data_IF_359481059115
#
_entry.id   IF_359481059115
#
_cell.length_a   1.000
_cell.length_b   1.000
_cell.length_c   1.000
_cell.angle_alpha   90.00
_cell.angle_beta   90.00
_cell.angle_gamma   90.00
#
_symmetry.space_group_name_H-M   'P 1'
#
loop_
_entity.id
_entity.type
_entity.pdbx_description
1 polymer ?
#
# COMPACT_ATOMS: atom_id res chain seq x y z
N UNK A 1 -34.42 8.97 28.68
CA UNK A 1 -32.86 8.58 28.20
C UNK A 1 -33.04 8.38 26.24
N UNK A 2 -32.84 8.91 25.64
CA UNK A 2 -32.46 9.07 24.28
C UNK A 2 -32.06 8.14 23.56
N UNK A 3 -32.76 7.27 22.73
CA UNK A 3 -31.98 6.48 22.19
C UNK A 3 -30.73 6.57 20.91
N UNK A 4 -29.64 6.36 21.44
CA UNK A 4 -28.42 6.71 20.78
C UNK A 4 -28.73 5.90 19.80
N UNK A 5 -28.91 5.83 18.16
CA UNK A 5 -28.50 4.69 17.48
C UNK A 5 -27.15 4.94 16.92
N UNK A 6 -26.64 3.66 17.55
CA UNK A 6 -24.53 3.94 16.95
C UNK A 6 -24.36 3.58 15.10
N UNK A 7 -23.48 4.48 14.97
CA UNK A 7 -23.53 4.45 13.52
C UNK A 7 -21.85 3.85 13.23
N UNK A 8 -22.18 2.65 12.05
CA UNK A 8 -21.10 2.09 11.70
C UNK A 8 -20.51 2.65 10.40
N UNK A 9 -19.40 2.79 10.23
CA UNK A 9 -18.66 3.20 9.01
C UNK A 9 -18.06 2.17 8.68
N UNK A 10 -17.33 1.77 7.48
CA UNK A 10 -16.36 1.28 6.65
C UNK A 10 -15.00 2.24 6.17
N UNK A 11 -14.32 1.77 6.54
CA UNK A 11 -12.80 2.78 6.22
C UNK A 11 -11.97 1.84 5.88
N UNK A 12 -11.08 2.25 3.88
CA UNK A 12 -10.40 1.16 3.47
C UNK A 12 -9.30 1.92 2.87
N UNK A 13 -7.88 1.54 3.51
CA UNK A 13 -6.80 2.32 2.99
C UNK A 13 -5.49 1.42 2.78
N UNK A 14 -4.83 2.01 1.84
CA UNK A 14 -3.64 1.71 1.83
C UNK A 14 -2.69 1.86 3.05
N UNK A 15 -2.19 0.84 4.27
CA UNK A 15 -1.67 1.07 5.48
C UNK A 15 -0.46 0.00 5.64
N UNK A 16 -0.05 -0.04 4.03
CA UNK A 16 1.55 -0.45 3.71
C UNK A 16 1.87 -0.27 2.73
N UNK A 17 2.68 0.06 2.18
CA UNK A 17 3.54 0.36 0.79
C UNK A 17 5.10 0.65 0.59
N UNK A 18 5.53 -0.96 0.34
CA UNK A 18 6.73 -0.94 0.49
C UNK A 18 7.61 -1.30 -0.71
N UNK A 19 8.41 -0.72 -1.18
CA UNK A 19 9.35 -0.47 -2.75
C UNK A 19 10.50 -1.41 -2.63
N UNK A 20 10.66 -2.66 -3.18
CA UNK A 20 11.66 -3.83 -3.04
C UNK A 20 12.92 -3.39 -4.04
N UNK A 21 14.24 -3.56 -3.60
CA UNK A 21 15.46 -3.50 -4.28
C UNK A 21 15.29 -4.32 -5.92
N UNK A 22 14.44 -5.12 -6.27
CA UNK A 22 14.10 -5.68 -7.24
C UNK A 22 12.71 -5.13 -8.02
N UNK A 23 12.46 -3.96 -7.65
CA UNK A 23 10.68 -2.70 -8.38
C UNK A 23 9.82 -3.22 -7.65
N UNK A 24 9.61 -4.82 -7.35
CA UNK A 24 8.56 -5.01 -6.83
C UNK A 24 8.02 -4.04 -5.69
N UNK A 25 6.55 -4.12 -5.75
CA UNK A 25 5.95 -3.27 -4.52
C UNK A 25 5.12 -4.17 -3.76
N UNK A 26 5.16 -4.00 -2.38
CA UNK A 26 4.21 -5.02 -1.70
C UNK A 26 3.46 -3.59 -1.37
N UNK A 27 2.03 -4.01 -1.18
CA UNK A 27 0.86 -3.45 -0.69
C UNK A 27 -0.14 -4.23 0.33
N UNK A 28 -0.09 -3.48 1.55
CA UNK A 28 -1.82 -3.91 2.76
C UNK A 28 -2.47 -2.56 2.13
N UNK A 29 -3.95 -3.00 2.02
CA UNK A 29 -5.14 -3.05 2.11
C UNK A 29 -5.57 -3.40 3.96
N UNK A 30 -5.89 -2.23 4.49
CA UNK A 30 -6.54 -2.73 5.76
C UNK A 30 -7.88 -1.97 5.79
N UNK A 31 -8.91 -2.78 5.98
CA UNK A 31 -10.13 -2.57 6.30
C UNK A 31 -11.05 -2.28 7.43
N UNK A 32 -11.05 -0.84 8.00
CA UNK A 32 -11.81 -0.67 8.99
C UNK A 32 -13.18 -0.78 9.22
N UNK A 33 -13.96 -1.35 10.37
CA UNK A 33 -15.30 -1.27 10.84
C UNK A 33 -14.96 -0.44 12.10
N UNK A 34 -15.64 0.95 12.07
CA UNK A 34 -15.94 1.64 12.90
C UNK A 34 -17.29 1.32 13.74
N UNK A 35 -16.97 1.76 15.07
CA UNK A 35 -18.73 1.76 15.88
C UNK A 35 -18.52 3.35 16.27
N UNK A 36 -19.12 4.17 15.72
CA UNK A 36 -19.54 5.26 16.29
C UNK A 36 -17.72 6.40 16.53
N UNK A 37 -17.00 6.08 15.41
CA UNK A 37 -16.02 6.22 15.32
C UNK A 37 -14.93 6.28 16.16
N UNK A 38 -14.71 4.73 16.77
CA UNK A 38 -13.66 3.93 17.39
C UNK A 38 -13.43 2.84 16.42
N UNK A 39 -12.30 2.20 15.91
CA UNK A 39 -12.51 0.74 15.36
C UNK A 39 -12.67 -0.40 16.24
N UNK A 40 -13.73 -1.21 16.04
CA UNK A 40 -14.14 -2.18 16.47
C UNK A 40 -13.84 -3.12 15.57
N UNK A 41 -13.32 -3.59 14.59
CA UNK A 41 -12.52 -4.69 13.56
C UNK A 41 -12.37 -4.28 12.75
N UNK A 42 -11.15 -5.18 12.02
CA UNK A 42 -9.87 -4.61 10.95
C UNK A 42 -9.41 -5.65 10.54
N UNK A 43 -9.57 -5.61 8.93
CA UNK A 43 -9.46 -6.89 8.62
C UNK A 43 -8.15 -6.46 7.11
N UNK A 44 -7.48 -7.16 6.98
CA UNK A 44 -6.00 -6.91 5.83
C UNK A 44 -5.91 -8.12 4.61
N UNK A 45 -5.64 -6.97 3.20
CA UNK A 45 -5.60 -7.65 2.45
C UNK A 45 -4.16 -7.29 1.63
N UNK A 46 -3.11 -8.30 1.24
CA UNK A 46 -1.96 -7.96 0.87
C UNK A 46 -1.50 -8.67 -0.99
N UNK A 47 -0.73 -7.67 -1.42
CA UNK A 47 -0.12 -7.71 -2.64
C UNK A 47 1.16 -7.50 -2.73
N UNK A 48 1.35 -8.48 -4.14
CA UNK A 48 2.68 -8.03 -4.69
C UNK A 48 2.30 -7.70 -6.17
N UNK A 49 2.93 -6.19 -6.66
CA UNK A 49 2.76 -5.71 -7.73
C UNK A 49 4.03 -5.84 -8.34
N UNK A 50 4.18 -6.46 -9.17
CA UNK A 50 5.63 -6.82 -10.17
C UNK A 50 5.52 -5.00 -10.84
N UNK A 51 7.42 -4.94 -11.64
CA UNK A 51 7.11 -4.03 -11.51
C UNK A 51 6.35 -3.32 -13.41
N UNK A 52 5.63 -2.24 -13.80
CA UNK A 52 4.19 -1.88 -14.49
C UNK A 52 3.48 -2.90 -14.44
N UNK A 53 2.88 -3.76 -13.52
CA UNK A 53 1.77 -4.31 -13.24
C UNK A 53 0.45 -4.01 -13.50
N UNK A 54 0.05 -4.38 -14.84
CA UNK A 54 -1.60 -4.27 -15.46
C UNK A 54 -2.67 -3.74 -14.36
N UNK A 55 -2.37 -4.38 -13.11
CA UNK A 55 -3.43 -4.29 -11.94
C UNK A 55 -3.60 -3.40 -11.25
N UNK A 56 -1.91 -2.38 -11.23
CA UNK A 56 -1.56 -1.15 -10.30
C UNK A 56 -2.36 -0.42 -10.28
N UNK A 57 -3.55 0.30 -11.48
CA UNK A 57 -4.21 0.85 -11.07
C UNK A 57 -5.45 0.64 -10.02
N UNK A 58 -5.78 -0.60 -10.52
CA UNK A 58 -6.97 -0.94 -9.45
C UNK A 58 -6.65 -1.47 -8.56
N UNK A 59 -5.10 -2.19 -8.18
CA UNK A 59 -5.12 -2.31 -6.43
C UNK A 59 -4.64 -0.67 -5.69
N UNK A 60 -3.96 -0.41 -6.39
CA UNK A 60 -3.68 0.97 -5.36
C UNK A 60 -4.89 1.85 -5.44
N UNK A 61 -5.60 2.04 -6.59
CA UNK A 61 -7.13 3.13 -6.52
C UNK A 61 -7.03 4.22 -5.81
N UNK A 62 -5.46 4.98 -5.83
CA UNK A 62 -5.21 6.58 -4.98
C UNK A 62 -4.53 6.72 -6.15
N UNK A 63 -4.22 8.34 -6.94
CA UNK A 63 -3.19 8.80 -7.42
C UNK A 63 -2.14 8.75 -7.19
N UNK A 64 -2.03 8.69 -5.63
CA UNK A 64 -0.63 9.35 -4.96
C UNK A 64 -0.25 7.95 -4.84
N UNK A 65 -0.48 7.22 -4.55
CA UNK A 65 0.29 5.84 -4.68
C UNK A 65 0.42 4.94 -5.92
N UNK A 66 -0.09 5.66 -7.25
CA UNK A 66 -0.28 5.04 -8.35
C UNK A 66 1.13 6.23 -8.76
N UNK A 67 1.19 7.18 -8.74
CA UNK A 67 2.43 8.33 -8.85
C UNK A 67 3.92 7.77 -8.36
N UNK A 68 3.71 7.38 -7.22
CA UNK A 68 4.81 7.03 -6.61
C UNK A 68 5.20 5.70 -6.88
N UNK A 69 4.30 4.43 -7.47
CA UNK A 69 4.94 3.56 -7.68
C UNK A 69 5.55 3.35 -9.81
N UNK A 70 4.96 4.59 -10.60
CA UNK A 70 5.09 4.90 -11.61
C UNK A 70 6.88 5.44 -11.40
N UNK A 71 6.52 6.22 -10.81
CA UNK A 71 8.07 7.04 -10.11
C UNK A 71 9.45 5.76 -10.28
N UNK A 72 8.84 4.97 -8.80
CA UNK A 72 9.75 4.08 -8.36
C UNK A 72 10.03 2.79 -9.66
N UNK A 73 9.19 2.80 -11.17
CA UNK A 73 9.26 1.58 -12.17
C UNK A 73 10.31 2.63 -12.94
N UNK A 74 9.75 3.76 -13.13
CA UNK A 74 10.93 4.69 -13.85
C UNK A 74 12.24 4.89 -14.09
N UNK A 75 12.81 4.45 -12.51
CA UNK A 75 14.29 4.61 -12.06
C UNK A 75 14.85 3.52 -12.79
N UNK A 76 16.45 3.66 -13.25
CA UNK A 76 16.87 3.10 -12.90
C UNK A 76 17.23 1.93 -11.89
N UNK A 77 17.10 0.51 -12.19
CA UNK A 77 17.69 -0.23 -11.43
C UNK A 77 19.22 0.01 -10.27
N UNK A 78 19.17 -0.09 -9.06
CA UNK A 78 19.81 0.13 -8.16
C UNK A 78 21.07 -0.79 -9.07
N UNK A 79 22.30 0.06 -9.36
CA UNK A 79 23.16 -1.10 -9.62
C UNK A 79 23.80 -1.48 -8.88
N UNK A 80 24.40 -3.25 -8.72
CA UNK A 80 25.12 -3.60 -7.70
C UNK A 80 26.55 -2.14 -7.63
N UNK A 81 26.68 -2.21 -6.13
CA UNK A 81 28.18 -1.31 -5.94
C UNK A 81 29.67 -2.44 -6.77
N UNK A 82 30.16 -1.47 -7.24
CA UNK A 82 30.86 -2.26 -7.62
C UNK A 82 31.99 -2.84 -6.51
N UNK A 83 32.98 -4.01 -6.93
CA UNK A 83 33.30 -4.59 -5.83
C UNK A 83 34.68 -3.82 -5.36
N UNK A 84 34.48 -3.32 -3.76
CA UNK A 84 35.43 -2.57 -3.20
C UNK A 84 36.90 -3.37 -3.43
N UNK A 85 37.55 -2.64 -4.39
CA UNK A 85 39.53 -3.12 -4.64
C UNK A 85 40.15 -3.74 -3.34
N UNK A 86 40.16 -4.86 -2.93
CA UNK A 86 40.60 -5.32 -1.89
C UNK A 86 41.93 -4.49 -1.67
N UNK A 87 42.00 -3.97 0.10
CA UNK A 87 42.88 -3.95 0.75
C UNK A 87 43.84 -4.64 1.40
#
# INVERSE_FOLDING_TARGET
>A
MGNIMSTFTEVIYISQFDIQPNGCIGVRKTTDVLKDGVVISSTFWRTTLVPNDPQASTVLDEAYYLNIANYAWSQPSPQPNPPTPGV
#
